data_IF_285263989745
#
_entry.id   IF_285263989745
#
_cell.length_a   1.000
_cell.length_b   1.000
_cell.length_c   1.000
_cell.angle_alpha   90.00
_cell.angle_beta   90.00
_cell.angle_gamma   90.00
#
_symmetry.space_group_name_H-M   'P 1'
#
loop_
_entity.id
_entity.type
_entity.pdbx_description
1 polymer ?
#
# COMPACT_ATOMS: atom_id res chain seq x y z
N UNK A 1 -21.21 -3.24 15.78
CA UNK A 1 -20.76 -4.83 15.26
C UNK A 1 -20.37 -4.13 13.70
N UNK A 2 -20.28 -3.30 13.15
CA UNK A 2 -20.10 -2.96 11.63
C UNK A 2 -18.91 -3.06 11.02
N UNK A 3 -17.72 -3.00 12.12
CA UNK A 3 -16.32 -2.73 11.98
C UNK A 3 -15.57 -4.47 11.77
N UNK A 4 -16.52 -5.53 12.39
CA UNK A 4 -15.56 -6.81 12.56
C UNK A 4 -15.58 -7.79 11.43
N UNK A 5 -16.04 -6.68 10.10
CA UNK A 5 -16.06 -7.88 8.68
C UNK A 5 -14.23 -7.00 8.26
N UNK A 6 -14.02 -5.78 8.53
CA UNK A 6 -12.91 -4.91 8.31
C UNK A 6 -11.86 -5.90 8.98
N UNK A 7 -11.72 -6.27 10.07
CA UNK A 7 -11.27 -6.81 10.85
C UNK A 7 -10.60 -8.24 10.26
N UNK A 8 -11.64 -9.28 9.94
CA UNK A 8 -11.64 -10.53 9.20
C UNK A 8 -10.74 -10.03 8.07
N UNK A 9 -11.45 -9.07 6.82
CA UNK A 9 -10.44 -9.02 5.63
C UNK A 9 -8.87 -8.09 6.15
N UNK A 10 -8.62 -7.43 7.12
CA UNK A 10 -7.44 -7.08 7.86
C UNK A 10 -6.60 -8.31 8.07
N UNK A 11 -7.33 -9.53 8.88
CA UNK A 11 -6.86 -10.54 9.25
C UNK A 11 -5.77 -11.56 7.84
N UNK A 12 -7.13 -11.78 6.64
CA UNK A 12 -6.65 -12.61 5.88
C UNK A 12 -5.53 -12.07 4.96
N UNK A 13 -5.75 -10.49 4.72
CA UNK A 13 -4.67 -9.79 4.24
C UNK A 13 -3.04 -9.80 5.05
N UNK A 14 -3.40 -9.73 6.35
CA UNK A 14 -1.99 -10.26 7.37
C UNK A 14 -1.49 -11.71 6.66
N UNK A 15 -2.27 -12.58 6.83
CA UNK A 15 -1.93 -13.82 6.68
C UNK A 15 -1.03 -14.07 5.10
N UNK A 16 -2.04 -13.13 4.21
CA UNK A 16 -1.55 -13.78 2.96
C UNK A 16 -0.02 -12.92 2.78
N UNK A 17 0.15 -11.71 3.09
CA UNK A 17 1.56 -11.26 3.35
C UNK A 17 2.68 -12.02 4.19
N UNK A 18 2.24 -12.62 4.47
CA UNK A 18 3.23 -13.43 5.69
C UNK A 18 3.64 -14.65 5.31
N UNK A 19 2.58 -15.43 4.63
CA UNK A 19 2.70 -16.77 3.70
C UNK A 19 3.55 -16.36 2.61
N UNK A 20 3.32 -15.31 2.05
CA UNK A 20 4.25 -14.73 0.49
C UNK A 20 5.06 -14.02 0.75
N UNK A 21 5.70 -14.29 1.94
CA UNK A 21 7.17 -13.61 2.63
C UNK A 21 7.88 -12.39 2.01
N UNK A 22 6.35 -11.46 1.55
CA UNK A 22 6.11 -10.16 1.58
C UNK A 22 6.57 -8.89 2.25
N UNK A 23 6.57 -9.48 3.64
CA UNK A 23 6.84 -9.11 4.93
C UNK A 23 8.48 -9.55 5.23
N UNK A 24 9.56 -9.89 4.20
CA UNK A 24 10.53 -9.52 4.91
C UNK A 24 11.08 -8.62 4.48
N UNK A 25 12.22 -7.75 5.17
CA UNK A 25 13.19 -7.08 4.49
C UNK A 25 13.95 -7.15 3.47
N UNK A 26 14.45 -8.59 3.67
CA UNK A 26 15.93 -9.06 2.63
C UNK A 26 15.04 -9.18 1.40
N UNK A 27 14.47 -9.37 1.09
CA UNK A 27 12.94 -9.94 0.05
C UNK A 27 12.65 -8.46 -1.03
N UNK A 28 12.34 -7.59 -0.06
CA UNK A 28 12.66 -5.82 -0.99
C UNK A 28 13.96 -5.46 -1.35
N UNK A 29 14.99 -5.40 -0.73
CA UNK A 29 16.21 -5.42 -0.58
C UNK A 29 16.87 -6.05 -2.34
N UNK A 30 16.26 -7.71 -2.66
CA UNK A 30 16.48 -8.38 -3.50
C UNK A 30 16.04 -8.14 -4.73
N UNK A 31 14.87 -7.28 -4.29
CA UNK A 31 14.11 -6.95 -5.82
C UNK A 31 14.39 -5.71 -6.02
N UNK A 32 14.98 -4.45 -4.97
CA UNK A 32 15.68 -3.72 -5.80
C UNK A 32 16.75 -3.98 -6.07
N UNK A 33 17.64 -4.90 -5.90
CA UNK A 33 18.53 -5.54 -6.41
C UNK A 33 18.84 -6.29 -7.77
N UNK A 34 17.47 -6.72 -7.95
CA UNK A 34 17.41 -7.61 -9.25
C UNK A 34 18.11 -9.18 -9.03
N UNK A 35 18.28 -9.44 -7.59
CA UNK A 35 18.56 -10.86 -7.21
C UNK A 35 17.09 -12.10 -7.16
N UNK A 36 16.19 -11.53 -7.00
CA UNK A 36 15.14 -12.53 -7.14
C UNK A 36 13.67 -11.78 -7.50
N UNK A 37 13.22 -12.52 -8.25
CA UNK A 37 12.19 -12.31 -9.29
C UNK A 37 10.82 -12.50 -8.36
N UNK A 38 10.83 -13.19 -7.16
CA UNK A 38 9.90 -13.32 -6.64
C UNK A 38 8.64 -12.44 -6.17
N UNK A 39 9.35 -10.97 -5.38
CA UNK A 39 8.35 -9.90 -5.10
C UNK A 39 8.12 -8.90 -6.75
N UNK A 40 8.70 -9.24 -8.05
CA UNK A 40 7.99 -8.44 -8.74
C UNK A 40 7.29 -9.42 -9.49
N UNK A 41 6.81 -10.73 -9.28
CA UNK A 41 6.28 -11.44 -10.16
C UNK A 41 4.49 -11.33 -8.86
N UNK A 42 4.65 -10.75 -7.99
CA UNK A 42 3.63 -11.01 -6.89
C UNK A 42 3.03 -9.54 -7.56
N UNK A 43 4.10 -8.39 -7.61
CA UNK A 43 3.70 -7.20 -8.31
C UNK A 43 2.58 -7.58 -9.79
N UNK A 44 3.60 -7.95 -10.66
CA UNK A 44 3.23 -8.57 -12.03
C UNK A 44 1.52 -9.36 -12.23
N UNK A 45 1.50 -10.39 -11.48
CA UNK A 45 0.16 -10.70 -11.54
C UNK A 45 -0.90 -9.59 -10.45
N UNK A 46 -0.34 -9.32 -8.63
CA UNK A 46 -1.49 -8.67 -8.32
C UNK A 46 -2.23 -7.17 -9.21
N UNK A 47 -1.06 -6.38 -10.03
CA UNK A 47 -2.01 -5.16 -10.89
C UNK A 47 -2.61 -5.50 -11.49
N UNK A 48 -2.75 -6.57 -12.53
CA UNK A 48 -3.38 -6.85 -13.66
C UNK A 48 -4.68 -7.46 -12.75
N UNK A 49 -4.62 -8.43 -11.97
CA UNK A 49 -5.53 -8.88 -11.22
C UNK A 49 -6.78 -7.95 -10.24
N UNK A 50 -6.32 -7.28 -10.08
CA UNK A 50 -6.59 -5.74 -9.42
C UNK A 50 -7.32 -4.84 -10.30
N UNK A 51 -6.59 -4.82 -11.39
CA UNK A 51 -7.13 -4.24 -12.58
C UNK A 51 -8.50 -4.65 -13.26
N UNK A 52 -8.40 -6.25 -13.68
CA UNK A 52 -9.49 -6.80 -14.05
C UNK A 52 -10.84 -6.51 -13.05
N UNK A 53 -10.57 -6.80 -11.69
CA UNK A 53 -11.87 -7.14 -11.27
C UNK A 53 -12.24 -5.45 -10.66
N UNK A 54 -11.31 -4.44 -10.91
CA UNK A 54 -12.07 -3.25 -10.85
C UNK A 54 -12.37 -3.14 -12.57
N UNK A 55 -12.02 -3.31 -13.53
CA UNK A 55 -12.93 -3.20 -14.66
C UNK A 55 -14.21 -3.75 -14.25
N UNK A 56 -14.06 -5.14 -14.02
CA UNK A 56 -15.61 -5.93 -13.90
C UNK A 56 -16.68 -5.66 -12.96
N UNK A 57 -16.04 -4.81 -11.81
CA UNK A 57 -17.01 -3.88 -11.39
C UNK A 57 -17.67 -2.70 -11.67
N UNK A 58 -17.08 -2.18 -12.82
CA UNK A 58 -17.20 -1.11 -13.49
C UNK A 58 -18.16 -0.92 -14.69
N UNK A 59 -17.84 -2.62 -14.94
CA UNK A 59 -19.17 -3.46 -16.37
C UNK A 59 -20.59 -3.63 -15.62
N UNK A 60 -20.41 -4.34 -14.49
CA UNK A 60 -21.41 -5.08 -13.75
C UNK A 60 -22.08 -4.01 -12.92
N UNK A 61 -21.55 -2.38 -12.66
CA UNK A 61 -22.09 -1.39 -11.80
C UNK A 61 -22.34 -2.06 -10.36
N UNK A 62 -21.72 -3.07 -9.78
CA UNK A 62 -21.52 -3.50 -8.56
C UNK A 62 -22.05 -2.38 -7.44
N UNK A 63 -22.96 -2.71 -7.08
CA UNK A 63 -23.36 -1.29 -5.66
C UNK A 63 -22.39 -1.85 -4.61
N UNK A 64 -22.00 -1.20 -4.04
CA UNK A 64 -20.97 -1.15 -2.91
C UNK A 64 -21.63 -2.03 -1.81
N UNK A 65 -21.06 -2.93 -0.19
CA UNK A 65 -21.76 -3.04 0.22
C UNK A 65 -23.01 -2.39 1.27
N UNK A 66 -23.08 -1.40 0.87
CA UNK A 66 -24.11 -0.24 1.43
C UNK A 66 -25.12 0.83 0.35
N UNK A 67 -25.28 -0.04 -1.19
CA UNK A 67 -26.39 0.26 -2.23
C UNK A 67 -25.76 1.39 -2.75
N UNK A 68 -24.80 1.61 -2.85
CA UNK A 68 -23.85 3.09 -3.69
C UNK A 68 -23.20 2.29 -5.09
N UNK A 69 -23.09 3.25 -5.90
CA UNK A 69 -22.24 3.05 -7.38
C UNK A 69 -21.36 3.26 -6.75
N UNK A 70 -20.04 2.19 -7.03
CA UNK A 70 -19.10 2.35 -6.86
C UNK A 70 -17.85 3.28 -7.44
N UNK A 71 -18.46 4.97 -7.56
CA UNK A 71 -17.42 5.99 -8.05
C UNK A 71 -16.22 5.89 -7.56
N UNK A 72 -15.11 5.93 -8.51
CA UNK A 72 -14.06 5.94 -8.38
C UNK A 72 -13.75 7.21 -8.81
N UNK A 73 -13.21 8.25 -7.51
CA UNK A 73 -12.80 9.25 -8.32
C UNK A 73 -11.72 9.29 -8.89
N UNK A 74 -11.73 10.13 -10.08
CA UNK A 74 -10.80 10.33 -11.16
C UNK A 74 -9.59 11.18 -10.07
N UNK A 75 -8.76 10.64 -9.62
CA UNK A 75 -7.15 11.79 -8.87
C UNK A 75 -6.93 12.50 -10.42
N UNK A 76 -6.75 13.88 -10.11
CA UNK A 76 -6.58 14.91 -10.60
C UNK A 76 -4.82 14.93 -10.69
N UNK A 77 -4.35 14.51 -12.04
CA UNK A 77 -3.12 14.80 -12.43
C UNK A 77 -2.79 16.30 -11.59
N UNK A 78 -1.41 15.87 -10.96
CA UNK A 78 -1.09 17.10 -10.00
C UNK A 78 1.01 17.05 -10.44
N UNK A 79 1.57 18.24 -10.32
CA UNK A 79 3.09 18.30 -10.57
C UNK A 79 3.56 17.21 -8.84
N UNK A 80 2.74 17.97 -7.72
CA UNK A 80 3.26 17.34 -6.57
C UNK A 80 3.36 15.57 -6.47
N UNK A 81 2.46 14.55 -7.42
CA UNK A 81 2.08 13.38 -7.46
C UNK A 81 3.58 13.02 -7.86
N UNK A 82 4.13 13.26 -8.92
CA UNK A 82 5.27 13.16 -9.21
C UNK A 82 6.75 13.18 -8.39
N UNK A 83 7.06 14.58 -7.85
CA UNK A 83 7.92 14.76 -6.98
C UNK A 83 7.51 13.76 -5.44
N UNK A 84 6.36 13.69 -5.20
CA UNK A 84 5.63 12.52 -4.06
C UNK A 84 6.01 11.43 -4.31
N UNK A 85 6.06 10.81 -5.64
CA UNK A 85 6.12 9.67 -5.99
C UNK A 85 7.70 8.54 -5.88
N UNK A 86 8.54 10.14 -6.15
CA UNK A 86 9.99 9.77 -6.22
C UNK A 86 10.47 9.50 -4.60
N UNK A 87 10.04 10.60 -3.88
CA UNK A 87 10.28 10.76 -2.36
C UNK A 87 10.00 9.47 -1.73
N UNK A 88 8.96 9.39 -1.86
CA UNK A 88 7.89 7.88 -1.46
C UNK A 88 8.85 6.36 -1.95
N UNK A 89 9.23 6.49 -3.25
CA UNK A 89 10.23 4.97 -3.63
C UNK A 89 11.41 5.44 -3.67
N UNK A 90 12.16 6.58 -3.18
CA UNK A 90 13.33 6.07 -2.39
C UNK A 90 13.20 5.96 -0.63
N UNK A 91 12.42 6.40 -0.18
CA UNK A 91 11.83 6.20 1.24
C UNK A 91 11.88 4.76 0.97
N UNK A 92 10.97 4.35 0.24
CA UNK A 92 10.79 2.43 0.39
C UNK A 92 11.92 1.73 -0.09
N UNK A 93 12.93 2.02 -1.00
CA UNK A 93 14.21 1.81 -1.40
C UNK A 93 15.13 1.54 0.13
N UNK A 94 15.49 2.31 0.80
CA UNK A 94 15.99 3.02 1.87
C UNK A 94 15.47 2.15 3.13
N UNK A 95 14.20 1.70 3.24
CA UNK A 95 13.63 1.67 4.53
C UNK A 95 12.83 0.41 4.45
N UNK A 96 12.47 -0.44 2.89
CA UNK A 96 11.61 -1.26 2.57
C UNK A 96 10.94 -1.81 3.48
N UNK A 97 10.09 -1.04 4.01
CA UNK A 97 8.90 -1.57 4.59
C UNK A 97 8.23 -0.47 3.78
N UNK A 98 7.14 -1.14 3.42
CA UNK A 98 5.83 -0.25 2.41
C UNK A 98 4.63 -0.10 3.71
N UNK A 99 3.48 0.84 3.17
CA UNK A 99 2.64 0.61 4.25
C UNK A 99 1.78 -0.82 4.80
N UNK A 100 1.90 -1.61 3.62
CA UNK A 100 0.92 -2.89 4.04
C UNK A 100 2.29 -3.34 4.73
N UNK A 101 3.09 -4.08 4.83
CA UNK A 101 4.22 -4.93 5.16
C UNK A 101 4.48 -4.20 6.83
N UNK A 102 4.40 -2.87 6.57
CA UNK A 102 4.44 -2.36 8.11
C UNK A 102 3.80 -2.71 9.42
N UNK A 103 2.60 -2.77 9.05
CA UNK A 103 1.59 -3.01 10.02
C UNK A 103 2.38 -4.78 10.25
N UNK A 104 2.37 -5.44 9.07
CA UNK A 104 2.43 -6.85 9.64
C UNK A 104 3.42 -7.40 10.09
N UNK A 105 4.92 -6.77 9.44
CA UNK A 105 6.22 -6.34 10.61
C UNK A 105 6.30 -6.63 12.09
N UNK A 106 5.15 -5.27 12.40
CA UNK A 106 4.79 -5.07 13.89
C UNK A 106 4.18 -6.54 14.17
N UNK A 107 2.95 -6.71 13.53
CA UNK A 107 2.51 -7.90 14.41
C UNK A 107 3.35 -9.06 13.94
N UNK A 108 4.06 -9.05 13.51
CA UNK A 108 5.63 -10.28 13.37
C UNK A 108 6.37 -10.26 14.77
N UNK A 109 6.26 -9.17 15.38
CA UNK A 109 7.65 -9.12 16.48
C UNK A 109 8.49 -7.95 16.14
N UNK A 110 8.53 -7.14 15.05
CA UNK A 110 9.95 -6.43 14.56
C UNK A 110 9.30 -5.17 14.99
N UNK A 111 10.18 -5.01 15.90
CA UNK A 111 10.06 -3.94 17.13
C UNK A 111 10.78 -2.68 16.26
N UNK A 112 12.09 -3.08 14.97
CA UNK A 112 12.14 -1.82 14.64
C UNK A 112 11.77 -0.90 13.68
N UNK A 113 10.63 -2.02 13.15
CA UNK A 113 9.61 -1.43 12.23
C UNK A 113 8.54 -0.01 12.67
N UNK A 114 8.81 -0.10 14.37
CA UNK A 114 7.43 0.83 15.06
C UNK A 114 8.27 2.19 14.48
N UNK A 115 9.77 2.47 14.36
CA UNK A 115 10.84 3.58 14.47
C UNK A 115 10.11 4.16 12.72
N UNK A 116 9.82 3.13 11.69
CA UNK A 116 9.84 3.98 10.18
C UNK A 116 8.27 4.05 10.07
N UNK A 117 7.56 2.96 10.91
CA UNK A 117 5.63 3.73 11.23
C UNK A 117 5.60 4.86 11.68
N UNK A 118 6.43 5.37 12.95
CA UNK A 118 6.40 6.82 13.54
C UNK A 118 6.84 7.67 12.39
N UNK A 119 7.64 7.60 11.68
CA UNK A 119 8.31 8.58 10.68
C UNK A 119 7.42 8.75 10.04
N UNK A 120 6.41 7.49 9.20
CA UNK A 120 6.43 7.67 8.33
C UNK A 120 4.38 8.53 8.19
N UNK A 121 4.23 8.75 10.07
CA UNK A 121 3.31 9.13 10.76
C UNK A 121 3.88 10.59 10.68
N UNK A 122 5.16 10.85 11.02
CA UNK A 122 5.52 12.12 11.13
C UNK A 122 5.37 13.01 9.89
N UNK A 123 5.88 11.92 8.74
CA UNK A 123 5.96 12.74 7.45
C UNK A 123 4.63 12.85 6.64
N UNK A 124 3.66 11.88 7.07
CA UNK A 124 1.89 12.76 6.60
C UNK A 124 1.38 13.29 7.26
N UNK A 125 1.56 14.10 8.39
CA UNK A 125 1.22 14.93 9.32
C UNK A 125 1.75 16.29 8.64
N UNK A 126 3.06 16.50 9.03
CA UNK A 126 3.97 17.45 8.08
C UNK A 126 3.31 17.74 6.35
N UNK A 127 3.29 16.45 5.83
CA UNK A 127 2.47 16.91 4.67
C UNK A 127 1.19 17.22 4.37
N UNK A 128 0.35 17.16 5.81
CA UNK A 128 -1.12 17.11 5.42
C UNK A 128 -0.94 18.97 6.07
N UNK A 129 -0.17 19.18 6.89
CA UNK A 129 -0.07 20.55 7.48
C UNK A 129 0.51 21.86 6.06
N UNK A 130 1.71 21.14 4.82
CA UNK A 130 2.34 22.16 4.12
C UNK A 130 1.07 21.65 2.60
N UNK A 131 0.53 20.80 2.53
CA UNK A 131 -0.74 20.24 1.45
C UNK A 131 -1.34 21.81 1.21
N UNK A 132 -1.66 22.84 1.96
CA UNK A 132 -2.12 23.71 1.85
C UNK A 132 -1.66 24.99 1.01
N UNK A 133 0.00 24.93 1.25
CA UNK A 133 0.69 25.89 0.69
C UNK A 133 1.70 24.98 -0.56
N UNK A 134 1.54 24.14 -0.80
CA UNK A 134 2.16 23.57 -1.69
C UNK A 134 1.45 23.72 -3.36
N UNK A 135 2.07 24.21 -4.39
CA UNK A 135 1.24 24.22 -5.63
C UNK A 135 0.92 22.81 -6.44
N UNK A 136 -0.19 22.72 -6.84
CA UNK A 136 -0.94 21.64 -7.16
C UNK A 136 0.16 21.75 -8.37
#
# INVERSE_FOLDING_TARGET
MKNIKYLFIGVVFGLALTKGEAISWYRIQEMFRFESFHMFGIFMTAIPTGALFLFIIKKQKLNTFEGEVVDMPVKKYSHGVVIGSLIFGFGWALTGACPGPLYAQIGSGSWVTCVTLLSAIAGTWTYGLLQNKLPE
#
